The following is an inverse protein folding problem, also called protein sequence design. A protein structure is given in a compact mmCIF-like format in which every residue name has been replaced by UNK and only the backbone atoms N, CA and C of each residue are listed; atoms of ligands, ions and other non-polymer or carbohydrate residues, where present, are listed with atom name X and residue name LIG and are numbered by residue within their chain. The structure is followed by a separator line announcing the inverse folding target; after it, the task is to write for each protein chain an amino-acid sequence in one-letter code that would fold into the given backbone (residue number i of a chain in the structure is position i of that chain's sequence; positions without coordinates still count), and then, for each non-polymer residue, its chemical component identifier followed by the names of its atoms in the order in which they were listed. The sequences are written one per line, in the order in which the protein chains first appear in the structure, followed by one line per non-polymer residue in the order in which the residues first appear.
data_IF_056129187888
#
_entry.id   IF_056129187888
#
_cell.length_a   1.000
_cell.length_b   1.000
_cell.length_c   1.000
_cell.angle_alpha   90.00
_cell.angle_beta   90.00
_cell.angle_gamma   90.00
#
_symmetry.space_group_name_H-M   'P 1'
#
loop_
_entity.id
_entity.type
_entity.pdbx_description
1 polymer ?
#
# COMPACT_ATOMS: atom_id res chain seq x y z
N UNK A 1 24.07 22.81 -50.77
CA UNK A 1 23.55 21.19 -50.25
C UNK A 1 24.26 20.78 -48.94
N UNK A 2 25.50 21.28 -48.58
CA UNK A 2 26.45 21.04 -46.69
C UNK A 2 24.96 21.45 -45.45
N UNK A 3 24.54 23.35 -45.62
CA UNK A 3 23.41 23.57 -45.10
C UNK A 3 22.07 22.78 -45.03
N UNK A 4 21.60 22.58 -46.02
CA UNK A 4 19.82 21.56 -45.96
C UNK A 4 20.80 20.72 -45.19
N UNK A 5 21.71 19.68 -45.07
CA UNK A 5 21.85 18.79 -44.12
C UNK A 5 21.91 19.26 -42.72
N UNK A 6 22.51 20.43 -42.14
CA UNK A 6 22.58 20.75 -40.85
C UNK A 6 21.19 21.03 -40.47
N UNK A 7 20.44 22.10 -41.36
CA UNK A 7 19.18 21.89 -41.09
C UNK A 7 18.27 21.03 -40.83
N UNK A 8 18.35 20.25 -41.11
CA UNK A 8 17.46 18.68 -41.31
C UNK A 8 17.74 18.08 -39.80
N UNK A 9 19.24 17.86 -39.60
CA UNK A 9 19.34 17.12 -38.04
C UNK A 9 19.09 17.90 -37.03
N UNK A 10 18.88 19.51 -37.33
CA UNK A 10 18.50 20.48 -35.78
C UNK A 10 17.43 19.75 -35.50
N UNK A 11 17.01 19.82 -36.89
CA UNK A 11 14.75 19.82 -36.46
C UNK A 11 14.40 18.25 -35.67
N UNK A 12 15.84 17.35 -36.08
CA UNK A 12 15.21 16.07 -35.73
C UNK A 12 15.26 15.99 -33.75
N UNK A 13 16.07 16.41 -33.65
CA UNK A 13 16.87 16.88 -31.75
C UNK A 13 15.64 17.97 -30.73
N UNK A 14 14.84 18.13 -31.68
CA UNK A 14 14.03 19.14 -30.62
C UNK A 14 12.10 18.51 -30.92
N UNK A 15 12.54 17.19 -31.19
CA UNK A 15 10.75 16.47 -31.49
C UNK A 15 11.06 15.14 -30.04
N UNK A 16 12.43 15.46 -29.44
CA UNK A 16 12.42 14.23 -27.98
C UNK A 16 12.03 14.65 -27.48
N UNK A 17 10.35 14.63 -26.70
CA UNK A 17 9.30 15.08 -25.82
C UNK A 17 10.42 14.45 -24.00
N UNK A 18 11.09 15.27 -23.10
CA UNK A 18 11.11 14.81 -22.04
C UNK A 18 10.45 13.92 -21.33
N UNK A 19 10.54 12.48 -21.60
CA UNK A 19 9.66 11.87 -20.55
C UNK A 19 10.49 11.29 -19.32
N UNK A 20 10.40 12.41 -18.65
CA UNK A 20 10.49 12.38 -16.68
C UNK A 20 10.17 10.87 -16.71
N UNK A 21 10.53 10.08 -16.05
CA UNK A 21 9.98 8.79 -15.11
C UNK A 21 9.67 9.56 -14.03
N UNK A 22 9.61 10.87 -13.34
CA UNK A 22 9.10 10.98 -11.87
C UNK A 22 8.07 11.31 -11.92
N UNK A 23 7.11 11.67 -13.15
CA UNK A 23 5.51 11.80 -13.39
C UNK A 23 5.06 10.34 -13.23
N UNK A 24 5.64 9.14 -13.44
CA UNK A 24 4.72 7.59 -13.11
C UNK A 24 4.70 7.36 -11.50
N UNK A 25 5.59 7.79 -10.91
CA UNK A 25 5.48 7.66 -9.37
C UNK A 25 4.64 8.60 -8.39
N UNK A 26 4.31 9.99 -9.20
CA UNK A 26 3.06 10.50 -8.32
C UNK A 26 1.68 9.98 -9.07
N UNK A 27 1.45 10.03 -10.17
CA UNK A 27 0.67 8.92 -10.01
C UNK A 27 -0.02 7.73 -9.80
N UNK A 28 1.24 6.87 -9.36
CA UNK A 28 0.81 5.60 -9.01
C UNK A 28 0.41 5.49 -7.36
N UNK A 29 0.92 6.68 -6.31
CA UNK A 29 0.50 7.38 -5.10
C UNK A 29 -0.98 7.29 -5.06
N UNK A 30 -1.36 8.29 -6.29
CA UNK A 30 -2.53 8.85 -6.11
C UNK A 30 -3.67 7.35 -6.40
N UNK A 31 -3.14 6.49 -7.17
CA UNK A 31 -3.83 5.47 -7.48
C UNK A 31 -4.58 4.45 -6.19
N UNK A 32 -3.15 4.33 -5.65
CA UNK A 32 -3.63 3.48 -4.23
C UNK A 32 -4.48 3.92 -3.25
N UNK A 33 -4.56 5.13 -3.23
CA UNK A 33 -5.07 6.01 -2.08
C UNK A 33 -6.74 5.76 -3.08
N UNK A 34 -6.93 6.46 -4.19
CA UNK A 34 -7.90 5.87 -5.38
C UNK A 34 -8.46 4.50 -4.62
N UNK A 35 -7.60 3.61 -4.97
CA UNK A 35 -8.30 1.74 -5.19
C UNK A 35 -9.07 1.75 -3.88
N UNK A 36 -8.94 2.49 -2.59
CA UNK A 36 -9.63 2.44 -1.27
C UNK A 36 -10.62 3.08 -1.63
N UNK A 37 -11.18 4.37 -2.67
CA UNK A 37 -12.15 5.71 -2.46
C UNK A 37 -13.52 4.32 -2.98
N UNK A 38 -13.19 3.74 -3.86
CA UNK A 38 -14.25 2.75 -3.93
C UNK A 38 -14.89 1.43 -3.41
N UNK A 39 -14.51 0.78 -2.29
CA UNK A 39 -15.13 -0.13 -1.50
C UNK A 39 -16.15 0.10 -0.54
N UNK A 40 -17.59 0.01 -0.80
CA UNK A 40 -18.51 -0.26 0.05
C UNK A 40 -18.39 -1.31 0.97
N UNK A 41 -18.23 -0.98 2.78
CA UNK A 41 -18.55 -1.43 3.59
C UNK A 41 -19.97 -2.33 3.65
N UNK A 42 -20.38 -3.68 2.93
CA UNK A 42 -21.47 -3.93 2.99
C UNK A 42 -21.78 -4.46 4.71
N UNK A 43 -20.80 -4.63 5.27
CA UNK A 43 -21.26 -4.69 7.12
C UNK A 43 -22.33 -3.34 6.91
N UNK A 44 -22.73 -3.42 8.13
CA UNK A 44 -23.99 -2.71 8.94
C UNK A 44 -23.00 -2.06 9.91
N UNK A 45 -22.43 -2.83 10.56
CA UNK A 45 -21.26 -1.96 11.68
C UNK A 45 -20.03 -2.20 11.77
N UNK A 46 -19.03 -2.68 10.16
CA UNK A 46 -17.48 -2.52 10.05
C UNK A 46 -16.79 -1.43 11.39
N UNK A 47 -17.34 -0.45 11.56
CA UNK A 47 -16.56 0.39 12.44
C UNK A 47 -16.26 -0.40 13.82
N UNK A 48 -17.69 -0.98 13.89
CA UNK A 48 -17.73 -1.67 15.61
C UNK A 48 -17.09 -3.06 15.21
N UNK A 49 -17.19 -3.73 14.41
CA UNK A 49 -16.45 -5.29 14.10
C UNK A 49 -15.09 -4.86 13.76
N UNK A 50 -14.43 -3.70 13.63
CA UNK A 50 -12.95 -3.76 13.48
C UNK A 50 -12.67 -3.30 14.65
N UNK A 51 -13.20 -2.52 15.57
CA UNK A 51 -12.77 -2.12 16.83
C UNK A 51 -12.38 -3.65 18.03
N UNK A 52 -13.87 -4.60 17.56
CA UNK A 52 -13.94 -5.95 18.04
C UNK A 52 -13.08 -6.74 17.60
N UNK A 53 -12.11 -6.54 16.30
CA UNK A 53 -11.03 -7.52 16.31
C UNK A 53 -11.13 -7.99 14.71
N UNK A 54 -12.78 -7.87 14.03
CA UNK A 54 -12.99 -8.33 12.76
C UNK A 54 -12.41 -8.72 11.53
N UNK A 55 -11.26 -7.61 11.14
CA UNK A 55 -10.38 -7.70 10.63
C UNK A 55 -9.42 -8.73 10.81
N UNK A 56 -9.31 -9.09 11.79
CA UNK A 56 -8.16 -10.51 12.31
C UNK A 56 -8.63 -11.41 12.57
N UNK A 57 -9.77 -11.48 13.01
CA UNK A 57 -10.75 -12.99 13.29
C UNK A 57 -10.81 -13.85 12.43
N UNK A 58 -10.38 -15.25 12.91
CA UNK A 58 -9.78 -16.37 11.72
C UNK A 58 -11.19 -16.90 11.70
N UNK A 59 -12.32 -16.70 12.71
CA UNK A 59 -13.64 -17.40 12.54
C UNK A 59 -14.27 -16.84 11.21
N UNK A 60 -14.10 -15.93 10.70
CA UNK A 60 -14.56 -15.58 9.66
C UNK A 60 -13.23 -15.74 8.29
N UNK A 61 -13.30 -15.97 6.84
CA UNK A 61 -12.58 -16.22 6.35
C UNK A 61 -12.04 -15.03 5.78
N UNK A 62 -10.74 -14.67 5.24
CA UNK A 62 -10.10 -13.61 4.63
C UNK A 62 -10.92 -13.34 3.83
N UNK A 63 -11.59 -13.75 2.62
CA UNK A 63 -12.63 -13.29 1.85
C UNK A 63 -14.18 -12.97 2.02
N UNK A 64 -14.30 -13.61 3.38
CA UNK A 64 -15.86 -12.50 4.16
C UNK A 64 -15.60 -11.63 4.65
N UNK A 65 -14.17 -11.53 5.39
CA UNK A 65 -13.71 -9.94 6.08
C UNK A 65 -13.52 -8.85 5.26
N UNK A 66 -13.00 -10.05 3.82
CA UNK A 66 -12.85 -8.53 2.78
C UNK A 66 -14.35 -8.05 1.85
N UNK A 67 -15.27 -9.02 2.08
CA UNK A 67 -16.45 -9.00 1.60
C UNK A 67 -17.04 -7.55 2.41
N UNK A 68 -17.34 -8.00 3.80
CA UNK A 68 -18.05 -6.84 4.78
C UNK A 68 -17.48 -5.82 4.53
N UNK A 69 -16.29 -6.23 5.13
CA UNK A 69 -15.76 -4.72 5.72
C UNK A 69 -14.34 -4.40 4.81
N UNK A 70 -14.25 -4.32 3.59
CA UNK A 70 -13.43 -4.21 2.57
C UNK A 70 -12.49 -2.29 3.15
N UNK A 71 -13.13 -1.78 2.87
CA UNK A 71 -12.61 -0.54 3.09
C UNK A 71 -11.81 -0.44 4.68
N UNK A 72 -13.22 -0.73 5.72
CA UNK A 72 -12.58 -0.31 7.17
C UNK A 72 -11.62 -1.53 7.78
N UNK A 73 -11.20 -2.24 6.77
CA UNK A 73 -9.74 -3.60 7.21
C UNK A 73 -9.05 -3.55 6.25
N UNK A 74 -9.55 -2.14 5.20
CA UNK A 74 -8.05 -1.50 4.09
C UNK A 74 -7.27 -2.20 3.63
N UNK A 75 -8.29 -3.91 3.01
CA UNK A 75 -8.34 -4.74 1.66
C UNK A 75 -8.35 -4.25 0.39
N UNK A 76 -8.95 -3.16 0.50
CA UNK A 76 -8.88 -2.54 -0.96
C UNK A 76 -7.79 -2.37 -1.54
N UNK A 77 -6.58 -2.44 -1.06
CA UNK A 77 -5.17 -2.39 -1.64
C UNK A 77 -5.23 -3.36 -2.95
N UNK A 78 -4.47 -3.13 -3.98
CA UNK A 78 -4.38 -4.01 -5.12
C UNK A 78 -2.74 -4.74 -4.38
N UNK A 79 -2.55 -4.16 -3.63
CA UNK A 79 -1.45 -5.24 -3.27
C UNK A 79 -1.68 -6.33 -2.25
N UNK A 80 -3.07 -6.00 -1.48
CA UNK A 80 -3.81 -7.03 -0.08
C UNK A 80 -3.81 -8.38 -1.04
N UNK A 81 -3.16 -9.01 -0.99
CA UNK A 81 -3.37 -10.70 -0.81
C UNK A 81 -4.14 -11.30 0.54
N UNK A 82 -5.34 -11.69 0.17
CA UNK A 82 -5.78 -12.54 1.27
C UNK A 82 -4.96 -14.04 1.77
N UNK A 83 -4.24 -13.73 3.07
CA UNK A 83 -3.98 -15.04 3.75
C UNK A 83 -4.84 -15.61 4.60
N UNK A 84 -5.75 -16.83 4.34
CA UNK A 84 -6.07 -17.47 5.46
C UNK A 84 -5.16 -18.05 6.66
N UNK A 85 -3.87 -18.10 6.37
CA UNK A 85 -3.01 -18.46 7.69
C UNK A 85 -3.02 -17.06 8.52
N UNK A 86 -4.21 -17.75 9.37
CA UNK A 86 -4.25 -16.40 10.52
C UNK A 86 -2.69 -17.52 11.39
N UNK A 87 -1.60 -16.56 11.39
CA UNK A 87 -1.04 -16.36 13.42
C UNK A 87 -2.26 -16.70 14.23
N UNK A 88 -2.45 -17.37 14.57
CA UNK A 88 -3.24 -16.81 15.69
C UNK A 88 -2.14 -16.53 16.36
N UNK A 89 -2.24 -15.03 17.08
CA UNK A 89 -1.67 -14.42 18.05
C UNK A 89 -1.88 -15.22 19.08
N UNK A 90 -1.01 -16.15 19.42
CA UNK A 90 -1.03 -16.42 21.15
C UNK A 90 -1.09 -14.92 21.51
N UNK A 91 -1.97 -14.94 22.29
CA UNK A 91 -1.97 -13.88 23.21
C UNK A 91 -0.84 -12.99 23.83
N UNK A 92 -0.61 -11.76 22.98
CA UNK A 92 0.65 -11.34 22.83
C UNK A 92 1.58 -12.54 23.59
N UNK A 93 1.88 -13.41 22.98
CA UNK A 93 3.21 -14.05 23.64
C UNK A 93 4.48 -13.27 23.29
N UNK A 94 5.48 -11.69 24.34
CA UNK A 94 6.08 -11.28 24.25
C UNK A 94 7.19 -11.83 23.41
N UNK A 95 6.78 -11.26 22.04
CA UNK A 95 8.41 -10.96 21.32
C UNK A 95 8.46 -9.29 20.92
N UNK A 96 8.12 -8.84 22.03
CA UNK A 96 8.80 -7.22 21.60
C UNK A 96 9.94 -8.01 22.65
N UNK A 97 11.33 -8.02 21.90
CA UNK A 97 12.60 -8.09 22.84
C UNK A 97 12.31 -6.57 23.06
N UNK A 98 12.13 -6.85 24.38
CA UNK A 98 12.12 -5.73 25.53
C UNK A 98 13.75 -5.41 25.57
N UNK A 99 13.75 -4.38 25.05
CA UNK A 99 15.45 -3.62 25.28
C UNK A 99 16.13 -3.46 26.19
N UNK A 100 17.18 -4.35 26.22
CA UNK A 100 17.49 -4.30 27.73
C UNK A 100 18.36 -2.40 28.02
N UNK A 101 17.91 -2.28 29.58
CA UNK A 101 18.70 -1.06 29.41
C UNK A 101 19.81 -0.82 29.23
N UNK A 102 20.84 -1.47 28.69
CA UNK A 102 22.13 -1.43 28.29
C UNK A 102 21.79 -0.61 27.02
N UNK A 103 21.05 -1.56 25.92
CA UNK A 103 21.12 -1.42 24.76
C UNK A 103 20.39 -0.14 23.61
N UNK A 104 19.37 0.55 25.28
CA UNK A 104 18.70 1.72 25.16
C UNK A 104 20.05 2.99 25.61
N UNK A 105 20.66 2.43 26.58
CA UNK A 105 22.08 3.61 26.82
C UNK A 105 23.18 3.78 25.43
N UNK A 106 23.08 2.74 24.76
CA UNK A 106 24.10 2.43 23.66
C UNK A 106 23.38 3.49 22.24
N UNK A 107 22.32 3.55 22.42
CA UNK A 107 21.44 4.86 21.83
C UNK A 107 21.51 5.66 21.67
N UNK A 108 22.29 6.51 22.97
CA UNK A 108 22.28 7.73 23.58
C UNK A 108 23.27 8.46 23.95
N UNK A 109 24.39 7.83 22.89
CA UNK A 109 26.12 8.22 22.48
C UNK A 109 25.87 8.67 21.08
#
# INVERSE_FOLDING_TARGET
MKVLFVLLLVVVAISAKPQHPFSQILFKTNQLADDCKNPKDLGTNCQNWARNGFCTNCNWTCEQRRHYCERTCGFCHPDYKCNETCTTFPPMEAKSKVLTDEEIQMLNQ
#
